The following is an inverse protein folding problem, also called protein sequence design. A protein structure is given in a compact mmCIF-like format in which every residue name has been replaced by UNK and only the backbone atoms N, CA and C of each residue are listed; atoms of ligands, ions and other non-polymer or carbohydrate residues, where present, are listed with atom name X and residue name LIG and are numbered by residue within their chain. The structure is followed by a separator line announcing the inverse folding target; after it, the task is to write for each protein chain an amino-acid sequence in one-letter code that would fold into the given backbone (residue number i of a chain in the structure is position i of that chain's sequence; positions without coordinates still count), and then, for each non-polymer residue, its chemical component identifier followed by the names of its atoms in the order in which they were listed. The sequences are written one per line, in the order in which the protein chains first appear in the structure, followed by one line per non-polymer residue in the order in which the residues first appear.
data_IF_016033064058
#
_entry.id   IF_016033064058
#
_cell.length_a   1.000
_cell.length_b   1.000
_cell.length_c   1.000
_cell.angle_alpha   90.00
_cell.angle_beta   90.00
_cell.angle_gamma   90.00
#
_symmetry.space_group_name_H-M   'P 1'
#
loop_
_entity.id
_entity.type
_entity.pdbx_description
1 polymer ?
#
# COMPACT_ATOMS: atom_id res chain seq x y z
N UNK A 1 12.15 16.02 7.40
CA UNK A 1 12.95 14.39 7.75
C UNK A 1 12.13 13.74 7.54
N UNK A 2 11.83 12.72 6.94
CA UNK A 2 10.87 11.22 6.88
C UNK A 2 11.60 10.25 8.03
N UNK A 3 10.67 10.68 8.90
CA UNK A 3 10.51 9.92 10.41
C UNK A 3 9.99 8.34 9.82
N UNK A 4 10.58 7.86 10.70
CA UNK A 4 10.50 6.02 10.01
C UNK A 4 11.39 4.73 9.16
N UNK A 5 11.11 3.87 9.72
CA UNK A 5 11.74 3.06 8.57
C UNK A 5 11.31 3.03 7.64
N UNK A 6 11.55 2.53 6.66
CA UNK A 6 11.45 2.82 4.90
C UNK A 6 10.27 1.53 5.26
N UNK A 7 10.32 0.26 5.71
CA UNK A 7 8.85 -0.20 6.15
C UNK A 7 7.47 0.42 6.25
N UNK A 8 8.00 1.46 7.37
CA UNK A 8 6.97 2.38 8.31
C UNK A 8 6.88 3.45 6.92
N UNK A 9 7.24 3.85 6.48
CA UNK A 9 6.94 4.84 4.94
C UNK A 9 6.40 4.10 3.82
N UNK A 10 6.65 2.64 3.76
CA UNK A 10 5.67 1.88 2.78
C UNK A 10 4.38 1.78 2.84
N UNK A 11 3.90 1.65 4.19
CA UNK A 11 2.88 1.43 4.58
C UNK A 11 2.06 2.75 4.65
N UNK A 12 2.57 3.59 5.06
CA UNK A 12 1.77 4.95 5.24
C UNK A 12 1.75 5.30 3.59
N UNK A 13 2.37 4.84 2.57
CA UNK A 13 2.14 4.54 0.94
C UNK A 13 0.87 3.90 0.83
N UNK A 14 0.83 2.82 1.17
CA UNK A 14 -0.09 2.06 1.29
C UNK A 14 -1.53 2.66 1.46
N UNK A 15 -1.72 3.27 2.76
CA UNK A 15 -2.97 4.18 3.12
C UNK A 15 -3.30 5.03 2.31
N UNK A 16 -2.21 5.77 2.32
CA UNK A 16 -2.32 7.01 1.54
C UNK A 16 -3.48 6.42 -0.49
N UNK A 17 -2.68 5.64 -0.56
CA UNK A 17 -3.38 5.31 -1.86
C UNK A 17 -4.67 4.56 -2.17
N UNK A 18 -4.81 3.89 -0.64
CA UNK A 18 -6.24 3.08 -0.48
C UNK A 18 -7.01 4.07 -0.32
N UNK A 19 -7.01 5.39 0.17
CA UNK A 19 -7.65 6.38 0.52
C UNK A 19 -8.00 7.66 -0.79
N UNK A 20 -7.21 7.58 -1.61
CA UNK A 20 -7.22 8.22 -3.13
C UNK A 20 -8.22 7.52 -3.58
N UNK A 21 -7.85 6.15 -4.09
CA UNK A 21 -9.02 5.33 -4.27
C UNK A 21 -10.08 5.20 -4.21
N UNK A 22 -10.32 4.58 -2.71
CA UNK A 22 -11.83 4.82 -1.98
C UNK A 22 -12.42 6.48 -3.11
N UNK A 23 -11.97 7.47 -2.22
CA UNK A 23 -12.61 9.04 -2.73
C UNK A 23 -12.32 8.69 -4.28
N UNK A 24 -12.13 7.82 -5.31
CA UNK A 24 -12.61 7.69 -6.27
C UNK A 24 -13.34 6.93 -6.95
N UNK A 25 -14.15 6.15 -5.82
CA UNK A 25 -14.86 4.95 -6.20
C UNK A 25 -14.27 3.85 -6.26
N UNK A 26 -12.80 3.42 -6.66
CA UNK A 26 -11.72 2.38 -6.78
C UNK A 26 -11.61 1.63 -5.70
N UNK A 27 -12.49 0.27 -5.91
CA UNK A 27 -12.29 -0.66 -4.62
C UNK A 27 -11.33 -1.95 -5.13
N UNK A 28 -11.57 -2.62 -6.49
CA UNK A 28 -10.81 -3.79 -6.32
C UNK A 28 -9.87 -3.50 -7.38
N UNK A 29 -8.76 -3.58 -7.10
CA UNK A 29 -7.14 -3.39 -8.20
C UNK A 29 -6.47 -4.59 -8.33
N UNK A 30 -5.41 -4.85 -8.74
CA UNK A 30 -4.09 -5.63 -9.05
C UNK A 30 -2.87 -5.32 -8.39
N UNK A 31 -2.50 -5.61 -7.94
CA UNK A 31 -1.53 -5.30 -7.31
C UNK A 31 -0.20 -5.81 -7.81
N UNK A 32 0.56 -5.18 -8.46
CA UNK A 32 2.04 -5.56 -9.19
C UNK A 32 3.11 -4.75 -8.55
N UNK A 33 3.88 -6.18 -7.96
CA UNK A 33 4.53 -6.01 -7.17
C UNK A 33 5.93 -5.69 -8.12
N UNK A 34 5.76 -5.38 -9.48
CA UNK A 34 7.17 -5.04 -10.60
C UNK A 34 8.53 -5.95 -10.18
N UNK A 35 8.40 -7.21 -10.26
CA UNK A 35 9.08 -8.18 -10.13
C UNK A 35 10.35 -8.41 -9.13
N UNK A 36 9.50 -7.60 -7.85
CA UNK A 36 10.37 -7.39 -6.28
C UNK A 36 9.50 -8.68 -5.71
N UNK A 37 10.35 -9.15 -4.76
CA UNK A 37 9.64 -10.25 -3.69
C UNK A 37 8.92 -9.45 -2.80
N UNK A 38 8.19 -10.27 -2.64
CA UNK A 38 6.81 -9.87 -1.46
C UNK A 38 7.57 -10.37 -0.03
N UNK A 39 8.16 -8.95 0.27
CA UNK A 39 8.55 -9.28 1.47
C UNK A 39 8.61 -7.53 2.13
N UNK A 40 9.12 -7.15 3.27
CA UNK A 40 9.36 -6.27 3.70
C UNK A 40 8.45 -4.99 3.49
N UNK A 41 9.38 -4.08 2.48
CA UNK A 41 8.35 -2.97 2.43
C UNK A 41 7.61 -3.50 1.18
N UNK A 42 7.74 -4.04 -0.04
CA UNK A 42 6.58 -4.26 -0.45
C UNK A 42 4.84 -5.10 -0.31
N UNK A 43 5.58 -5.93 0.92
CA UNK A 43 4.84 -6.45 1.86
C UNK A 43 3.89 -5.90 2.42
N UNK A 44 4.51 -4.65 3.40
CA UNK A 44 3.78 -3.29 3.88
C UNK A 44 3.05 -2.71 3.42
N UNK A 45 3.27 -1.90 2.24
CA UNK A 45 2.53 -1.71 1.14
C UNK A 45 1.41 -1.93 0.83
N UNK A 46 1.52 -3.47 1.03
CA UNK A 46 0.35 -4.28 0.16
C UNK A 46 -0.78 -4.27 1.67
N UNK A 47 -0.27 -4.85 2.39
CA UNK A 47 -1.00 -4.55 3.73
C UNK A 47 -1.72 -3.57 4.38
N UNK A 48 -1.33 -2.21 4.60
CA UNK A 48 -1.43 -1.02 4.28
C UNK A 48 -2.37 -0.91 3.88
N UNK A 49 -2.39 -0.99 2.18
CA UNK A 49 -3.31 -0.40 1.31
C UNK A 49 -4.64 -1.53 1.54
N UNK A 50 -4.81 -2.91 1.76
CA UNK A 50 -5.77 -4.13 1.79
C UNK A 50 -6.17 -3.38 3.07
N UNK A 51 -5.90 -3.07 4.42
CA UNK A 51 -6.78 -2.67 5.53
C UNK A 51 -7.23 -1.69 5.07
N UNK A 52 -6.94 -0.57 4.89
CA UNK A 52 -7.52 0.95 3.82
C UNK A 52 -8.88 0.59 3.29
N UNK A 53 -9.29 -0.69 2.69
CA UNK A 53 -10.32 -0.99 1.72
C UNK A 53 -9.92 -1.22 0.40
N UNK A 54 -8.83 -1.24 -0.02
CA UNK A 54 -8.43 -1.99 -1.04
C UNK A 54 -9.12 -3.14 -1.31
N UNK A 55 -8.58 -3.50 -2.44
CA UNK A 55 -8.89 -5.52 -2.75
C UNK A 55 -8.22 -5.60 -3.57
N UNK A 56 -7.11 -6.80 -3.75
CA UNK A 56 -6.54 -7.38 -4.53
C UNK A 56 -5.39 -8.46 -4.09
#
# INVERSE_FOLDING_TARGET
MAQGTKTEQAAKVGEAVAKRAADKGVKEVVFDRGGYLYHGRVEALAEAARENGLQF
#
